data_IF_598244233984
#
_entry.id   IF_598244233984
#
_cell.length_a   1.000
_cell.length_b   1.000
_cell.length_c   1.000
_cell.angle_alpha   90.00
_cell.angle_beta   90.00
_cell.angle_gamma   90.00
#
_symmetry.space_group_name_H-M   'P 1'
#
loop_
_entity.id
_entity.type
_entity.pdbx_description
1 polymer ?
#
# COMPACT_ATOMS: atom_id res chain seq x y z
N UNK A 1 10.73 5.32 -0.86
CA UNK A 1 11.64 4.04 -0.66
C UNK A 1 10.39 2.85 -0.68
N UNK A 2 11.52 1.38 -1.31
CA UNK A 2 10.60 0.87 -0.89
C UNK A 2 10.32 -0.04 0.27
N UNK A 3 9.58 -0.97 0.50
CA UNK A 3 9.72 -1.38 1.68
C UNK A 3 10.20 -2.87 1.91
N UNK A 4 10.50 -3.15 0.85
CA UNK A 4 10.67 -5.14 0.57
C UNK A 4 12.13 -5.09 1.48
N UNK A 5 13.03 -4.47 1.43
CA UNK A 5 14.52 -4.59 1.90
C UNK A 5 14.11 -4.73 4.16
N UNK A 6 13.13 -4.77 4.10
CA UNK A 6 12.64 -4.50 5.80
C UNK A 6 11.49 -6.33 5.77
N UNK A 7 12.20 -7.49 4.91
CA UNK A 7 11.56 -8.26 5.35
C UNK A 7 11.96 -9.44 5.16
N UNK A 8 11.61 -11.10 5.65
CA UNK A 8 12.25 -12.36 5.65
C UNK A 8 12.59 -12.09 4.14
N UNK A 9 12.21 -12.17 3.11
CA UNK A 9 12.27 -12.22 1.33
C UNK A 9 13.66 -11.84 0.82
N UNK A 10 13.84 -10.78 2.15
CA UNK A 10 15.37 -9.90 1.07
C UNK A 10 16.48 -9.94 2.32
N UNK A 11 16.21 -9.82 3.88
CA UNK A 11 17.10 -10.12 5.25
C UNK A 11 16.68 -11.59 5.93
N UNK A 12 17.74 -12.16 6.44
CA UNK A 12 17.75 -13.29 7.72
C UNK A 12 16.87 -13.02 8.71
N UNK A 13 17.28 -11.85 9.08
CA UNK A 13 17.00 -10.84 10.52
C UNK A 13 16.85 -9.25 10.64
N UNK A 14 15.27 -9.32 9.67
CA UNK A 14 15.50 -7.28 9.23
C UNK A 14 14.83 -6.88 10.76
N UNK A 15 14.80 -7.12 11.78
CA UNK A 15 14.55 -6.65 13.56
C UNK A 15 15.87 -6.25 13.65
N UNK A 16 17.13 -6.69 13.13
CA UNK A 16 18.92 -6.11 13.13
C UNK A 16 18.71 -4.62 12.79
N UNK A 17 17.94 -4.07 11.99
CA UNK A 17 18.27 -2.85 10.68
C UNK A 17 17.81 -1.68 11.27
N UNK A 18 18.44 -0.66 11.21
CA UNK A 18 18.23 0.74 11.62
C UNK A 18 17.07 1.28 10.72
N UNK A 19 15.93 0.85 11.10
CA UNK A 19 15.15 1.29 10.24
C UNK A 19 14.69 2.24 10.25
N UNK A 20 14.85 3.00 11.35
CA UNK A 20 14.17 4.34 12.11
C UNK A 20 15.16 5.79 11.09
N UNK A 21 16.52 4.97 11.41
CA UNK A 21 17.96 5.88 10.62
C UNK A 21 17.75 5.68 8.99
N UNK A 22 17.50 4.49 8.12
CA UNK A 22 16.82 4.34 7.39
C UNK A 22 16.20 5.72 6.49
N UNK A 23 14.99 5.56 7.31
CA UNK A 23 14.00 6.55 6.98
C UNK A 23 14.32 8.03 7.22
N UNK A 24 14.85 8.44 8.74
CA UNK A 24 15.40 9.55 9.17
C UNK A 24 16.15 10.33 7.46
N UNK A 25 17.24 9.79 6.90
CA UNK A 25 18.28 9.63 6.11
C UNK A 25 17.31 10.17 4.91
N UNK A 26 16.07 9.18 4.94
CA UNK A 26 15.00 9.43 3.22
C UNK A 26 14.82 10.70 3.44
N UNK A 27 14.36 10.81 4.14
CA UNK A 27 13.58 12.05 4.89
C UNK A 27 14.42 13.54 4.88
N UNK A 28 15.83 13.82 5.53
CA UNK A 28 16.61 14.10 5.40
C UNK A 28 17.31 14.86 3.41
N UNK A 29 17.30 13.42 2.70
CA UNK A 29 18.00 13.75 1.35
C UNK A 29 16.41 14.11 0.70
N UNK A 30 15.12 14.33 1.28
CA UNK A 30 13.75 14.99 0.99
C UNK A 30 13.40 13.79 -0.16
N UNK A 31 13.38 12.57 0.06
CA UNK A 31 12.20 11.33 -0.69
C UNK A 31 10.56 11.46 1.03
N UNK A 32 9.78 11.54 0.72
CA UNK A 32 8.74 11.32 0.70
C UNK A 32 7.76 10.36 0.77
N UNK A 33 7.80 9.16 -0.14
CA UNK A 33 7.09 8.63 -0.20
C UNK A 33 7.69 6.76 0.40
N UNK A 34 6.61 6.31 1.28
CA UNK A 34 7.15 4.82 1.89
C UNK A 34 5.80 4.08 0.94
N UNK A 35 6.46 3.10 0.26
CA UNK A 35 5.37 2.13 -0.93
C UNK A 35 6.11 0.43 -0.13
N UNK A 36 4.84 0.07 0.44
CA UNK A 36 4.89 -1.13 1.06
C UNK A 36 3.87 -2.30 0.63
N UNK A 37 3.89 -3.52 1.60
CA UNK A 37 2.80 -4.86 1.24
C UNK A 37 2.93 -5.39 1.87
N UNK A 38 1.30 -5.57 2.76
CA UNK A 38 1.23 -6.67 3.75
C UNK A 38 2.27 -8.11 3.87
N UNK A 39 2.60 -8.85 1.70
CA UNK A 39 3.04 -9.90 1.89
C UNK A 39 4.71 -9.67 2.14
N UNK A 40 5.44 -8.92 2.50
CA UNK A 40 6.65 -8.23 2.88
C UNK A 40 6.42 -8.41 4.53
N UNK A 41 5.93 -9.40 5.41
CA UNK A 41 6.82 -9.74 6.49
C UNK A 41 8.04 -9.76 6.75
N UNK A 42 8.20 -8.82 8.00
CA UNK A 42 7.50 -8.08 8.90
C UNK A 42 7.68 -6.67 8.76
N UNK A 43 7.74 -6.28 7.54
CA UNK A 43 8.15 -4.99 7.34
C UNK A 43 7.16 -3.64 7.31
N UNK A 44 6.05 -4.10 7.55
CA UNK A 44 4.50 -3.26 7.68
C UNK A 44 5.06 -2.57 9.18
N UNK A 45 5.33 -3.81 10.27
CA UNK A 45 5.46 -3.64 11.79
C UNK A 45 6.73 -2.74 12.08
N UNK A 46 7.26 -3.14 11.37
CA UNK A 46 8.73 -2.57 11.17
C UNK A 46 9.22 -1.01 11.16
N UNK A 47 8.11 -0.79 9.72
CA UNK A 47 8.29 0.69 9.42
C UNK A 47 7.36 1.37 10.18
N UNK A 48 6.02 0.90 10.49
CA UNK A 48 5.42 1.45 11.90
C UNK A 48 5.83 1.99 12.93
N UNK A 49 6.73 1.19 13.57
CA UNK A 49 7.20 1.45 14.94
C UNK A 49 8.71 2.13 14.45
N UNK A 50 9.40 2.56 13.32
CA UNK A 50 10.20 3.39 13.06
C UNK A 50 9.45 4.91 12.50
N UNK A 51 8.19 4.51 11.87
CA UNK A 51 7.68 6.05 12.00
C UNK A 51 7.50 7.29 13.46
N UNK A 52 7.23 5.91 14.20
CA UNK A 52 6.87 6.77 15.63
C UNK A 52 8.38 6.61 16.02
N UNK A 53 9.48 6.28 15.40
CA UNK A 53 10.25 6.93 16.30
C UNK A 53 10.53 8.62 16.94
N UNK A 54 10.98 8.72 17.84
CA UNK A 54 11.19 10.12 18.01
C UNK A 54 11.98 11.13 17.43
N UNK A 55 13.17 10.60 16.68
CA UNK A 55 14.06 10.90 15.60
C UNK A 55 13.15 11.85 14.43
N UNK A 56 12.54 10.49 13.82
CA UNK A 56 11.34 10.42 12.89
C UNK A 56 10.37 11.29 12.91
N UNK A 57 9.96 11.24 14.30
CA UNK A 57 8.67 12.31 14.25
C UNK A 57 9.13 14.14 14.51
N UNK A 58 9.84 13.98 14.89
CA UNK A 58 11.02 15.05 15.28
C UNK A 58 10.89 15.72 14.09
N UNK A 59 11.45 15.00 13.07
CA UNK A 59 11.81 15.23 11.43
C UNK A 59 10.78 15.77 10.64
N UNK A 60 9.86 14.70 10.50
CA UNK A 60 8.31 14.34 9.59
C UNK A 60 7.43 14.47 9.98
N UNK A 61 6.23 15.10 10.38
CA UNK A 61 4.83 14.87 10.62
C UNK A 61 4.55 13.58 9.93
N UNK A 62 3.45 12.57 10.40
CA UNK A 62 2.44 11.84 9.33
C UNK A 62 1.94 12.35 8.15
N UNK A 63 1.12 13.87 8.24
CA UNK A 63 0.82 14.28 6.92
C UNK A 63 1.79 15.51 5.93
N UNK A 64 2.95 14.61 6.15
CA UNK A 64 4.56 15.41 5.23
C UNK A 64 4.65 13.97 4.50
N UNK A 65 4.52 12.75 4.69
CA UNK A 65 5.18 11.99 3.47
C UNK A 65 3.96 10.81 3.03
N UNK A 66 3.83 10.12 1.83
CA UNK A 66 2.97 8.98 1.37
C UNK A 66 2.92 8.21 1.47
N UNK A 67 2.46 7.28 2.85
CA UNK A 67 2.27 6.14 2.87
C UNK A 67 1.55 5.12 1.83
N UNK A 68 2.26 4.62 0.86
CA UNK A 68 1.49 3.10 0.40
C UNK A 68 1.61 1.89 0.70
N UNK A 69 0.67 1.23 0.28
CA UNK A 69 0.67 -0.50 0.46
C UNK A 69 0.07 -0.93 -0.16
N UNK A 70 -0.04 -2.43 -0.70
CA UNK A 70 -1.34 -3.05 -1.38
C UNK A 70 -2.08 -3.90 -0.87
N UNK A 71 -3.05 -4.20 -1.25
CA UNK A 71 -4.27 -5.54 -0.30
C UNK A 71 -4.35 -6.58 -2.14
N UNK A 72 -4.98 -7.50 -1.79
CA UNK A 72 -5.10 -8.88 -2.87
C UNK A 72 -4.47 -10.28 -2.17
N UNK A 73 -2.99 -9.71 -2.54
CA UNK A 73 -2.43 -11.15 -2.29
C UNK A 73 -1.46 -11.08 -0.96
N UNK A 74 -1.95 -12.60 -0.42
CA UNK A 74 -1.87 -13.30 0.79
C UNK A 74 0.16 -13.85 0.60
N UNK A 75 0.06 -14.40 -0.21
CA UNK A 75 1.33 -15.27 -0.45
C UNK A 75 1.63 -15.34 -1.89
N UNK A 76 2.89 -16.29 -2.09
CA UNK A 76 3.02 -16.35 -3.53
C UNK A 76 1.52 -17.15 -4.32
N UNK A 77 1.34 -18.25 -3.78
CA UNK A 77 0.16 -18.72 -4.88
C UNK A 77 -1.29 -18.43 -4.12
N UNK A 78 -1.10 -17.40 -3.60
CA UNK A 78 -2.91 -16.86 -2.60
C UNK A 78 -2.62 -15.95 -2.34
N UNK A 79 -4.09 -15.39 -3.14
CA UNK A 79 -4.53 -13.95 -3.15
C UNK A 79 -6.07 -13.96 -2.82
N UNK A 80 -6.96 -13.45 -1.94
CA UNK A 80 -7.69 -12.95 -1.97
C UNK A 80 -8.27 -11.36 -2.19
N UNK A 81 -9.30 -11.18 -3.07
CA UNK A 81 -9.80 -10.14 -3.72
C UNK A 81 -11.22 -9.66 -3.34
N UNK A 82 -11.89 -10.88 -2.06
CA UNK A 82 -13.14 -10.70 -1.77
C UNK A 82 -13.22 -9.12 -0.99
N UNK A 83 -14.04 -8.12 -0.77
CA UNK A 83 -14.36 -7.34 0.02
C UNK A 83 -14.17 -7.29 1.10
N UNK A 84 -14.23 -8.61 2.00
CA UNK A 84 -14.21 -8.66 3.35
C UNK A 84 -12.60 -8.62 3.60
N UNK A 85 -11.93 -9.34 2.80
CA UNK A 85 -10.72 -9.44 3.04
C UNK A 85 -9.55 -8.15 2.59
N UNK A 86 -10.29 -7.53 1.71
CA UNK A 86 -9.74 -6.00 1.48
C UNK A 86 -9.78 -5.16 2.30
N UNK A 87 -11.23 -5.47 3.30
CA UNK A 87 -11.21 -4.38 4.49
C UNK A 87 -10.46 -5.03 5.20
N UNK A 88 -10.39 -5.97 5.87
CA UNK A 88 -9.35 -6.94 6.83
C UNK A 88 -7.76 -6.38 6.54
N UNK A 89 -7.01 -6.64 5.41
CA UNK A 89 -6.04 -5.82 4.84
C UNK A 89 -5.52 -4.90 5.15
N UNK A 90 -6.38 -3.75 4.86
CA UNK A 90 -6.27 -2.18 5.27
C UNK A 90 -6.41 -1.92 6.43
N UNK A 91 -7.44 -2.76 7.48
CA UNK A 91 -7.39 -2.05 8.64
C UNK A 91 -5.92 -3.05 9.31
N UNK A 92 -5.66 -3.96 9.17
CA UNK A 92 -4.42 -4.67 9.28
C UNK A 92 -3.49 -3.46 9.19
N UNK A 93 -3.19 -3.10 7.95
CA UNK A 93 -1.78 -2.33 7.35
C UNK A 93 -2.12 -1.03 8.46
N UNK A 94 -3.56 -0.50 8.40
CA UNK A 94 -3.79 1.09 9.79
C UNK A 94 -3.03 0.41 10.88
N UNK A 95 -3.39 -0.57 11.63
CA UNK A 95 -2.93 -1.45 12.95
C UNK A 95 -1.32 -1.39 13.04
N UNK A 96 -0.37 -1.74 11.79
CA UNK A 96 0.76 -2.22 11.71
C UNK A 96 1.46 -0.78 11.60
N UNK A 97 1.10 -0.22 10.51
CA UNK A 97 1.83 1.73 10.63
C UNK A 97 1.18 2.34 12.02
N UNK A 98 0.32 1.83 12.59
CA UNK A 98 -0.30 2.89 13.96
C UNK A 98 -0.83 4.14 13.36
N UNK A 99 -1.19 4.23 12.39
CA UNK A 99 -2.07 5.25 11.36
C UNK A 99 -3.79 5.39 11.43
N UNK A 100 -4.39 6.45 11.30
CA UNK A 100 -5.62 6.53 11.22
C UNK A 100 -6.30 6.40 9.80
N UNK A 101 -4.93 6.85 8.71
CA UNK A 101 -5.32 6.52 7.67
C UNK A 101 -3.73 6.05 6.76
N UNK A 102 -4.41 5.51 5.24
CA UNK A 102 -3.37 5.03 3.79
C UNK A 102 -3.27 6.05 3.11
N UNK A 103 -2.14 7.16 2.21
CA UNK A 103 -2.13 7.81 1.30
C UNK A 103 -2.86 7.07 0.20
N UNK A 104 -2.08 5.96 -0.02
CA UNK A 104 -2.58 5.42 -1.47
C UNK A 104 -2.32 3.52 -0.85
N UNK A 105 -3.69 2.73 -1.40
CA UNK A 105 -3.97 1.72 -1.47
C UNK A 105 -4.03 0.91 -2.94
N UNK A 106 -3.24 -0.07 -3.59
CA UNK A 106 -3.31 -0.53 -4.58
C UNK A 106 -3.84 -1.72 -4.67
N UNK A 107 -5.01 -2.17 -5.76
CA UNK A 107 -4.99 -3.32 -5.79
C UNK A 107 -4.00 -4.02 -6.85
N UNK A 108 -3.21 -4.40 -6.41
CA UNK A 108 -2.05 -5.24 -6.73
C UNK A 108 -1.81 -6.62 -7.80
N UNK A 109 -1.21 -6.30 -8.84
CA UNK A 109 -0.93 -7.66 -9.90
C UNK A 109 -2.28 -8.05 -10.66
N UNK A 110 -3.50 -6.67 -11.14
CA UNK A 110 -4.61 -6.79 -11.76
C UNK A 110 -4.43 -7.74 -13.36
N UNK A 111 -3.12 -8.04 -13.68
CA UNK A 111 -3.26 -8.82 -15.01
C UNK A 111 -3.16 -10.13 -14.20
N UNK A 112 -3.16 -10.85 -13.12
CA UNK A 112 -3.56 -12.17 -12.56
C UNK A 112 -4.54 -11.95 -12.09
N UNK A 113 -5.51 -11.41 -11.99
CA UNK A 113 -7.23 -10.83 -11.53
C UNK A 113 -7.85 -10.93 -12.67
N UNK A 114 -9.09 -11.25 -12.25
CA UNK A 114 -10.38 -11.08 -13.16
C UNK A 114 -10.62 -9.90 -13.52
N UNK A 115 -11.13 -9.22 -14.37
CA UNK A 115 -11.34 -7.67 -14.45
C UNK A 115 -12.89 -7.39 -13.28
N UNK A 116 -13.72 -8.28 -13.49
CA UNK A 116 -14.59 -7.86 -12.34
C UNK A 116 -14.98 -7.96 -10.70
N UNK A 117 -13.54 -9.60 -10.98
CA UNK A 117 -12.91 -9.04 -9.12
C UNK A 117 -11.88 -7.99 -8.87
N UNK A 118 -11.20 -7.51 -9.85
CA UNK A 118 -10.89 -6.36 -9.80
C UNK A 118 -11.16 -5.09 -9.69
N UNK A 119 -12.64 -5.23 -10.35
CA UNK A 119 -13.16 -3.81 -10.18
C UNK A 119 -14.08 -3.76 -8.73
N UNK A 120 -14.63 -4.90 -7.91
CA UNK A 120 -14.88 -4.91 -6.60
C UNK A 120 -14.04 -4.56 -5.99
N UNK A 121 -12.90 -4.63 -5.85
CA UNK A 121 -11.75 -4.16 -5.06
C UNK A 121 -11.62 -2.84 -5.27
N UNK A 122 -11.55 -2.09 -6.33
CA UNK A 122 -11.54 -0.84 -6.66
C UNK A 122 -13.04 -0.18 -6.09
N UNK A 123 -14.14 -0.62 -6.10
CA UNK A 123 -15.17 -0.20 -5.53
C UNK A 123 -14.90 -0.72 -4.09
N UNK A 124 -14.38 -1.86 -3.59
CA UNK A 124 -14.26 -1.85 -1.97
C UNK A 124 -12.84 -0.59 -1.44
N UNK A 125 -12.39 -0.56 -2.25
CA UNK A 125 -11.26 0.77 -2.04
C UNK A 125 -12.17 2.10 -1.93
N UNK A 126 -13.12 2.46 -3.26
CA UNK A 126 -13.55 3.75 -3.11
C UNK A 126 -14.27 4.09 -1.63
N UNK A 127 -15.16 3.00 -1.48
CA UNK A 127 -16.05 3.11 -0.25
C UNK A 127 -15.06 3.24 0.99
N UNK A 128 -13.91 2.82 1.01
CA UNK A 128 -13.12 3.13 2.17
C UNK A 128 -12.40 4.56 2.13
N UNK A 129 -11.85 4.79 0.86
CA UNK A 129 -11.76 6.43 0.69
C UNK A 129 -13.02 7.21 1.23
N UNK A 130 -14.07 6.91 0.56
CA UNK A 130 -15.29 7.46 0.96
C UNK A 130 -15.48 7.87 2.64
N UNK A 131 -14.70 7.22 3.09
CA UNK A 131 -15.37 6.67 4.62
C UNK A 131 -13.55 7.94 5.00
N UNK A 132 -12.94 8.23 4.38
CA UNK A 132 -11.55 9.10 4.80
C UNK A 132 -10.10 8.23 5.34
N UNK A 133 -10.44 7.15 5.07
CA UNK A 133 -9.79 5.65 5.62
C UNK A 133 -8.12 5.41 4.57
N UNK A 134 -8.57 5.91 3.22
CA UNK A 134 -7.66 5.73 2.41
C UNK A 134 -8.12 7.44 1.52
N UNK A 135 -6.49 7.93 1.26
CA UNK A 135 -6.57 9.18 0.17
C UNK A 135 -7.20 9.07 -0.94
N UNK A 136 -6.11 7.75 -1.86
CA UNK A 136 -6.12 7.48 -3.30
C UNK A 136 -6.20 6.26 -3.33
N UNK A 137 -7.01 5.68 -4.22
CA UNK A 137 -7.03 4.43 -5.27
C UNK A 137 -6.40 4.29 -5.93
N UNK A 138 -5.53 2.84 -6.04
CA UNK A 138 -4.40 2.42 -7.35
C UNK A 138 -4.92 1.29 -7.43
N UNK A 139 -4.15 0.94 -9.08
CA UNK A 139 -4.21 -0.12 -9.80
C UNK A 139 -3.19 -0.44 -10.04
N UNK A 140 -1.95 -1.80 -9.77
CA UNK A 140 -0.60 -1.88 -10.48
C UNK A 140 -0.99 -3.09 -11.04
N UNK A 141 -0.03 -3.38 -11.53
CA UNK A 141 0.51 -4.56 -12.65
C UNK A 141 1.29 -4.45 -13.99
N UNK A 142 1.86 -5.31 -14.43
CA UNK A 142 3.17 -5.22 -15.30
C UNK A 142 2.66 -4.86 -16.79
N UNK A 143 1.04 -5.16 -17.42
CA UNK A 143 0.97 -4.96 -18.81
C UNK A 143 -0.10 -3.56 -19.05
N UNK A 144 0.52 -2.80 -19.42
CA UNK A 144 -0.49 -1.29 -19.75
C UNK A 144 -1.54 -1.46 -19.97
N UNK A 145 -2.09 -2.24 -21.25
CA UNK A 145 -3.08 -2.62 -21.94
C UNK A 145 -4.05 -2.97 -20.56
N UNK A 146 -3.93 -4.17 -19.98
CA UNK A 146 -4.61 -4.25 -18.92
C UNK A 146 -5.14 -3.57 -18.04
N UNK A 147 -4.13 -2.87 -17.61
CA UNK A 147 -4.31 -1.18 -16.57
C UNK A 147 -5.36 -0.27 -17.02
N UNK A 148 -4.79 -0.09 -18.14
CA UNK A 148 -5.78 1.34 -19.09
C UNK A 148 -6.72 0.67 -19.48
N UNK A 149 -7.43 -0.66 -19.60
CA UNK A 149 -8.59 -1.10 -19.71
C UNK A 149 -9.42 -1.59 -18.08
N UNK A 150 -8.63 -1.62 -17.18
CA UNK A 150 -9.14 -1.57 -15.67
C UNK A 150 -9.70 -0.46 -15.18
N UNK A 151 -8.46 0.96 -15.94
CA UNK A 151 -8.81 2.24 -15.18
C UNK A 151 -10.09 2.66 -16.28
N UNK A 152 -10.31 2.51 -17.63
CA UNK A 152 -11.61 2.73 -17.87
C UNK A 152 -12.54 1.97 -17.94
N UNK A 153 -13.23 0.61 -17.34
CA UNK A 153 -14.45 -0.02 -17.11
C UNK A 153 -14.62 0.54 -15.44
N UNK A 154 -13.43 1.05 -14.63
CA UNK A 154 -13.72 1.82 -13.43
C UNK A 154 -14.46 2.75 -13.53
N UNK A 155 -13.62 3.70 -14.63
CA UNK A 155 -14.64 5.10 -14.48
C UNK A 155 -15.76 4.90 -15.26
N UNK A 156 -16.35 3.69 -16.10
CA UNK A 156 -17.34 3.35 -16.68
C UNK A 156 -18.39 3.20 -15.82
N UNK A 157 -17.80 2.36 -14.96
CA UNK A 157 -18.93 1.49 -14.06
C UNK A 157 -19.37 2.33 -12.65
N UNK A 158 -18.32 3.11 -12.15
CA UNK A 158 -18.18 4.09 -11.11
C UNK A 158 -18.68 5.28 -11.25
N UNK A 159 -18.30 5.91 -12.34
CA UNK A 159 -18.06 7.47 -12.94
C UNK A 159 -17.21 7.88 -12.09
N UNK A 160 -15.77 7.20 -11.40
CA UNK A 160 -15.00 7.45 -10.80
C UNK A 160 -13.77 6.77 -11.73
N UNK A 161 -12.65 7.84 -11.42
CA UNK A 161 -11.17 7.42 -12.32
C UNK A 161 -10.47 6.75 -10.83
N UNK A 162 -9.40 5.88 -11.10
CA UNK A 162 -8.59 5.25 -10.27
C UNK A 162 -7.45 6.32 -10.09
N UNK A 163 -7.33 7.06 -8.94
CA UNK A 163 -6.19 8.14 -8.62
C UNK A 163 -4.95 7.82 -9.07
N UNK A 164 -4.52 6.80 -9.11
CA UNK A 164 -2.93 6.45 -9.84
C UNK A 164 -2.61 4.88 -10.48
N UNK A 165 -2.18 5.03 -11.32
CA UNK A 165 -2.10 3.47 -12.28
C UNK A 165 -0.31 3.54 -12.21
N UNK A 166 0.08 2.62 -11.27
CA UNK A 166 1.72 2.06 -11.53
C UNK A 166 1.94 1.21 -11.82
N UNK A 167 2.74 0.60 -13.19
CA UNK A 167 3.80 -0.42 -13.89
C UNK A 167 4.78 -0.50 -12.44
#
# INVERSE_FOLDING_TARGET
MRAAGFSYQLHPRPETLQIHRTIETAFDLGLRAIDSFPYYEPSEQMIGAALRHSEVTSLCKRSAYTLMTKAGRICEDYSDYSPEWIRKSVARSLKRFATSYLDVVSCQDVEFVNFEETLQVVETLYELSDSGVIRCVEISGADIDILGAVASRALARFGRAVDVVQI
#
